data_IF_867704915346
#
_entry.id   IF_867704915346
#
_cell.length_a   1.000
_cell.length_b   1.000
_cell.length_c   1.000
_cell.angle_alpha   90.00
_cell.angle_beta   90.00
_cell.angle_gamma   90.00
#
_symmetry.space_group_name_H-M   'P 1'
#
loop_
_entity.id
_entity.type
_entity.pdbx_description
1 polymer ?
#
# COMPACT_ATOMS: atom_id res chain seq x y z
N UNK A 1 24.44 -17.83 8.52
CA UNK A 1 23.67 -18.78 9.04
C UNK A 1 23.75 -18.45 10.81
N UNK A 2 23.40 -18.35 11.21
CA UNK A 2 23.72 -17.98 12.64
C UNK A 2 23.92 -18.92 13.46
N UNK A 3 24.84 -19.56 14.38
CA UNK A 3 25.09 -20.82 15.31
C UNK A 3 24.26 -20.58 16.60
N UNK A 4 23.86 -21.97 16.56
CA UNK A 4 22.99 -22.06 17.91
C UNK A 4 24.57 -22.94 19.17
N UNK A 5 24.67 -22.47 19.89
CA UNK A 5 26.24 -22.66 20.91
C UNK A 5 25.60 -22.84 22.05
N UNK A 6 23.70 -23.37 22.41
CA UNK A 6 23.57 -23.74 24.12
C UNK A 6 22.22 -24.13 23.09
N UNK A 7 21.78 -25.38 23.45
CA UNK A 7 20.69 -26.22 23.51
C UNK A 7 19.65 -25.80 24.33
N UNK A 8 19.74 -25.66 25.62
CA UNK A 8 19.45 -25.25 26.63
C UNK A 8 18.63 -24.00 27.15
N UNK A 9 19.53 -22.89 26.15
CA UNK A 9 18.97 -21.86 26.64
C UNK A 9 18.34 -21.15 25.10
N UNK A 10 18.76 -21.68 23.59
CA UNK A 10 18.69 -21.05 22.65
C UNK A 10 19.74 -19.94 22.21
N UNK A 11 21.05 -20.06 23.04
CA UNK A 11 21.93 -18.94 22.41
C UNK A 11 22.48 -19.19 21.60
N UNK A 12 22.67 -17.86 20.32
CA UNK A 12 22.76 -18.30 19.15
C UNK A 12 23.92 -17.14 18.98
N UNK A 13 25.19 -16.99 18.50
CA UNK A 13 25.94 -16.82 17.88
C UNK A 13 25.63 -15.72 16.20
N UNK A 14 25.83 -14.61 15.39
CA UNK A 14 25.85 -14.17 14.27
C UNK A 14 26.88 -14.66 13.67
N UNK A 15 26.66 -15.38 12.46
CA UNK A 15 27.85 -15.77 11.35
C UNK A 15 28.80 -14.32 11.09
N UNK A 16 29.81 -14.80 11.31
CA UNK A 16 31.41 -13.75 10.83
C UNK A 16 30.83 -12.84 9.65
N UNK A 17 30.91 -11.10 9.67
CA UNK A 17 30.81 -10.14 8.90
C UNK A 17 29.25 -9.91 9.19
N UNK A 18 28.45 -10.64 10.25
CA UNK A 18 27.06 -10.22 10.16
C UNK A 18 26.43 -9.95 11.72
N UNK A 19 25.67 -9.46 12.53
CA UNK A 19 24.89 -8.93 13.46
C UNK A 19 23.39 -9.78 13.30
N UNK A 20 22.87 -10.08 14.59
CA UNK A 20 21.59 -10.12 14.85
C UNK A 20 20.76 -8.92 15.27
N UNK A 21 19.61 -8.59 14.62
CA UNK A 21 19.09 -7.39 14.39
C UNK A 21 17.35 -8.07 14.93
N UNK A 22 16.75 -9.46 14.48
CA UNK A 22 16.04 -9.55 15.07
C UNK A 22 16.05 -10.73 15.51
N UNK A 23 15.43 -11.54 17.23
CA UNK A 23 14.99 -12.87 17.00
C UNK A 23 13.38 -12.96 18.24
N UNK A 24 12.66 -13.51 17.60
CA UNK A 24 11.52 -14.51 18.19
C UNK A 24 11.04 -15.46 17.24
N UNK A 25 9.67 -15.60 18.13
CA UNK A 25 8.80 -16.85 17.76
C UNK A 25 8.31 -16.57 16.50
N UNK A 26 7.68 -17.21 15.36
CA UNK A 26 6.99 -17.24 14.69
C UNK A 26 5.71 -17.64 15.04
N UNK A 27 4.63 -16.80 14.54
CA UNK A 27 3.21 -17.05 14.81
C UNK A 27 2.46 -18.58 14.34
N UNK A 28 2.86 -17.96 13.11
CA UNK A 28 2.35 -19.33 12.51
C UNK A 28 2.76 -20.60 12.50
N UNK A 29 3.98 -20.46 12.22
CA UNK A 29 5.24 -21.85 12.31
C UNK A 29 5.69 -22.22 13.39
N UNK A 30 5.73 -21.59 14.75
CA UNK A 30 6.16 -22.00 16.22
C UNK A 30 7.59 -22.06 15.94
N UNK A 31 8.18 -21.45 14.90
CA UNK A 31 9.42 -21.59 14.79
C UNK A 31 10.42 -20.43 15.57
N UNK A 32 11.37 -20.72 16.06
CA UNK A 32 12.41 -19.48 16.41
C UNK A 32 13.02 -18.85 15.28
N UNK A 33 12.50 -17.78 14.97
CA UNK A 33 13.40 -16.98 13.86
C UNK A 33 14.43 -16.23 13.98
N UNK A 34 15.77 -15.75 13.51
CA UNK A 34 16.92 -14.82 14.05
C UNK A 34 17.05 -14.77 12.48
N UNK A 35 17.15 -13.47 12.47
CA UNK A 35 17.31 -12.27 11.02
C UNK A 35 19.18 -11.55 11.75
N UNK A 36 19.63 -11.75 10.41
CA UNK A 36 20.76 -11.05 10.68
C UNK A 36 21.08 -10.15 9.39
N UNK A 37 21.51 -9.36 9.63
CA UNK A 37 21.97 -8.29 8.84
C UNK A 37 23.52 -8.16 8.17
N UNK A 38 23.97 -8.20 7.21
CA UNK A 38 25.49 -8.09 6.84
C UNK A 38 26.17 -6.37 7.53
N UNK A 39 26.97 -6.43 7.96
CA UNK A 39 28.11 -5.86 8.36
C UNK A 39 28.50 -5.06 6.98
N UNK A 40 28.75 -5.68 5.89
CA UNK A 40 29.74 -4.54 4.81
C UNK A 40 28.66 -3.61 4.28
N UNK A 41 29.09 -2.57 3.97
CA UNK A 41 28.19 -1.28 4.55
C UNK A 41 28.12 -1.13 2.39
N UNK A 42 28.89 -1.80 2.11
CA UNK A 42 28.94 -1.59 0.14
C UNK A 42 27.95 -2.52 -0.84
N UNK A 43 27.34 -3.19 -0.22
CA UNK A 43 26.24 -3.74 -0.55
C UNK A 43 24.12 -3.77 0.21
N UNK A 44 23.32 -3.35 -0.55
CA UNK A 44 22.37 -3.42 -0.24
C UNK A 44 22.53 -4.25 1.18
N UNK A 45 22.02 -3.49 2.28
CA UNK A 45 21.60 -4.60 3.48
C UNK A 45 20.99 -5.89 3.38
N UNK A 46 21.38 -7.05 2.90
CA UNK A 46 20.67 -8.33 3.14
C UNK A 46 20.40 -8.70 4.32
N UNK A 47 19.47 -8.99 4.64
CA UNK A 47 18.45 -10.02 5.73
C UNK A 47 18.59 -11.39 5.41
N UNK A 48 19.41 -12.09 6.49
CA UNK A 48 19.20 -13.05 6.23
C UNK A 48 19.07 -13.72 7.44
N UNK A 49 18.28 -15.07 7.25
CA UNK A 49 17.14 -15.88 8.40
C UNK A 49 17.20 -17.06 8.63
N UNK A 50 17.76 -17.18 10.00
CA UNK A 50 18.16 -18.59 10.45
C UNK A 50 16.49 -19.34 11.36
N UNK A 51 16.32 -20.47 10.55
CA UNK A 51 14.60 -20.89 11.61
C UNK A 51 15.43 -21.97 12.30
N UNK A 52 14.89 -22.09 13.63
CA UNK A 52 14.88 -23.13 14.89
C UNK A 52 14.07 -23.57 15.34
N UNK A 53 13.91 -24.98 15.11
CA UNK A 53 12.60 -26.16 16.04
C UNK A 53 13.28 -25.73 17.76
N UNK A 54 12.32 -25.25 18.00
CA UNK A 54 12.52 -25.31 19.57
C UNK A 54 11.90 -26.41 20.43
N UNK A 55 11.41 -27.30 19.82
CA UNK A 55 11.11 -28.47 20.68
C UNK A 55 12.13 -29.39 20.89
N UNK A 56 13.18 -29.56 19.01
CA UNK A 56 13.91 -30.38 19.14
C UNK A 56 15.44 -29.67 19.04
N UNK A 57 15.34 -28.43 19.70
CA UNK A 57 16.31 -27.93 19.83
C UNK A 57 17.74 -27.48 18.28
N UNK A 58 16.89 -27.58 16.97
CA UNK A 58 17.99 -27.89 16.08
C UNK A 58 17.61 -26.58 15.03
N UNK A 59 18.49 -26.24 14.21
CA UNK A 59 18.68 -24.88 13.04
C UNK A 59 17.90 -26.22 11.99
N UNK A 60 17.18 -25.88 11.30
CA UNK A 60 16.71 -26.18 10.30
C UNK A 60 16.84 -25.41 9.03
N UNK A 61 17.63 -26.40 8.49
CA UNK A 61 18.22 -25.80 7.09
C UNK A 61 17.19 -25.60 5.92
N UNK A 62 17.92 -25.00 4.77
CA UNK A 62 16.99 -24.26 4.34
C UNK A 62 16.32 -25.18 3.31
N UNK A 63 16.58 -26.17 3.48
CA UNK A 63 16.57 -27.07 2.10
C UNK A 63 15.06 -28.22 2.69
N UNK A 64 15.22 -28.02 4.50
CA UNK A 64 14.62 -28.67 5.25
C UNK A 64 13.24 -28.40 5.22
N UNK A 65 13.37 -26.85 5.21
CA UNK A 65 12.11 -25.81 5.81
C UNK A 65 10.45 -26.73 5.03
N UNK A 66 10.64 -27.03 4.10
CA UNK A 66 8.90 -27.58 3.75
C UNK A 66 8.40 -28.42 4.51
N UNK A 67 9.04 -29.03 5.49
CA UNK A 67 8.70 -30.17 6.08
C UNK A 67 7.99 -29.09 7.28
N UNK A 68 8.12 -27.87 7.35
CA UNK A 68 7.36 -27.60 8.36
C UNK A 68 6.44 -26.21 8.07
N UNK A 69 6.72 -25.63 6.93
CA UNK A 69 6.32 -24.40 5.90
C UNK A 69 5.81 -24.94 4.55
N UNK A 70 4.30 -25.26 4.47
CA UNK A 70 3.68 -25.09 3.04
C UNK A 70 4.01 -23.75 2.38
N UNK A 71 4.68 -24.11 1.28
CA UNK A 71 4.88 -23.39 0.13
C UNK A 71 4.17 -23.27 -1.23
N UNK A 72 2.88 -24.48 -0.83
CA UNK A 72 1.95 -24.29 -1.97
C UNK A 72 1.16 -23.34 -2.22
N UNK A 73 0.87 -22.86 -3.16
CA UNK A 73 -0.23 -21.48 -3.47
C UNK A 73 -1.63 -22.21 -2.67
N UNK A 74 -1.99 -21.34 -2.14
CA UNK A 74 -3.08 -21.25 -1.54
C UNK A 74 -4.07 -20.40 -2.34
N UNK A 75 -5.38 -20.89 -2.61
CA UNK A 75 -6.11 -20.35 -3.42
C UNK A 75 -7.88 -20.33 -3.16
N UNK A 76 -8.63 -19.08 -3.00
CA UNK A 76 -9.32 -18.69 -2.35
C UNK A 76 -10.38 -18.09 -2.66
N UNK A 77 -11.66 -17.93 -2.25
CA UNK A 77 -13.16 -18.05 -3.26
C UNK A 77 -13.89 -17.19 -2.08
N UNK A 78 -13.88 -15.46 -2.31
CA UNK A 78 -14.73 -14.47 -1.30
C UNK A 78 -15.79 -13.64 -2.30
N UNK A 79 -17.19 -13.69 -2.18
CA UNK A 79 -18.12 -13.77 -3.67
C UNK A 79 -17.53 -13.65 -4.64
N UNK A 80 -17.38 -12.37 -5.06
CA UNK A 80 -17.29 -12.26 -6.43
C UNK A 80 -14.92 -11.91 -6.83
N UNK A 81 -14.32 -12.07 -5.60
CA UNK A 81 -12.85 -12.14 -5.08
C UNK A 81 -12.62 -13.53 -5.69
N UNK A 82 -11.54 -13.68 -5.88
CA UNK A 82 -10.61 -14.42 -5.91
C UNK A 82 -9.22 -13.98 -5.73
N UNK A 83 -8.88 -14.60 -4.42
CA UNK A 83 -7.46 -14.27 -3.82
C UNK A 83 -6.63 -15.43 -3.93
N UNK A 84 -5.17 -15.66 -4.77
CA UNK A 84 -4.23 -16.15 -4.38
C UNK A 84 -3.03 -15.48 -3.63
N UNK A 85 -2.30 -16.29 -2.57
CA UNK A 85 -1.36 -16.53 -2.18
C UNK A 85 -0.26 -17.51 -1.99
N UNK A 86 0.89 -16.78 -1.88
CA UNK A 86 2.02 -17.76 -2.39
C UNK A 86 3.59 -17.05 -1.64
N UNK A 87 3.59 -17.94 -0.86
CA UNK A 87 4.92 -18.16 -0.23
C UNK A 87 6.33 -18.50 -0.63
N UNK A 88 7.29 -17.61 -0.99
CA UNK A 88 8.36 -17.82 -1.98
C UNK A 88 9.38 -17.72 -0.58
N UNK A 89 10.42 -18.52 -0.59
CA UNK A 89 11.64 -18.92 0.37
C UNK A 89 12.86 -18.79 -0.82
N UNK A 90 13.59 -17.86 -0.65
CA UNK A 90 15.17 -17.20 -0.93
C UNK A 90 16.20 -18.26 -0.59
N UNK A 91 16.61 -19.07 -1.34
CA UNK A 91 17.49 -20.18 -0.90
C UNK A 91 18.93 -19.58 -0.47
N UNK A 92 18.85 -18.11 -0.66
CA UNK A 92 20.86 -17.69 -0.45
C UNK A 92 20.37 -17.31 0.89
N UNK A 93 19.70 -16.01 0.97
CA UNK A 93 19.40 -15.78 1.99
C UNK A 93 18.46 -16.42 3.58
N UNK A 94 17.62 -17.65 3.16
CA UNK A 94 16.58 -17.76 3.82
C UNK A 94 15.23 -16.36 4.45
N UNK A 95 15.36 -15.76 3.50
CA UNK A 95 14.11 -15.17 3.46
C UNK A 95 13.08 -15.60 3.05
N UNK A 96 12.38 -15.43 4.03
CA UNK A 96 10.37 -15.82 3.18
C UNK A 96 9.69 -14.54 3.08
N UNK A 97 8.83 -14.61 1.62
CA UNK A 97 8.20 -13.61 1.70
C UNK A 97 6.60 -14.71 1.11
N UNK A 98 5.46 -13.68 1.67
CA UNK A 98 4.19 -13.91 0.87
C UNK A 98 3.72 -13.21 -0.38
N UNK A 99 3.75 -13.16 -1.36
CA UNK A 99 2.63 -12.29 -2.21
C UNK A 99 1.26 -12.69 -2.32
N UNK A 100 0.63 -11.92 -2.68
CA UNK A 100 -0.85 -11.73 -2.29
C UNK A 100 -1.76 -11.20 -3.35
N UNK A 101 -2.40 -11.61 -4.09
CA UNK A 101 -3.23 -11.12 -5.58
C UNK A 101 -4.65 -11.19 -5.12
N UNK A 102 -5.59 -10.21 -5.38
CA UNK A 102 -6.84 -10.31 -5.79
C UNK A 102 -7.76 -9.67 -6.39
N UNK A 103 -8.11 -10.94 -7.35
CA UNK A 103 -9.00 -11.00 -8.55
C UNK A 103 -10.21 -10.48 -8.64
N UNK A 104 -10.60 -9.51 -9.40
CA UNK A 104 -12.36 -9.22 -9.65
C UNK A 104 -12.63 -9.73 -11.24
N UNK A 105 -13.83 -10.22 -11.22
CA UNK A 105 -13.84 -10.91 -12.93
C UNK A 105 -12.70 -10.96 -13.87
N UNK A 106 -11.35 -12.14 -13.20
CA UNK A 106 -10.22 -11.82 -13.90
C UNK A 106 -9.30 -11.57 -13.87
N UNK A 107 -9.57 -9.47 -13.61
CA UNK A 107 -8.87 -8.61 -13.21
C UNK A 107 -8.13 -8.42 -11.77
N UNK A 108 -6.85 -8.39 -12.02
CA UNK A 108 -5.56 -8.23 -10.83
C UNK A 108 -6.52 -7.05 -10.56
N UNK A 109 -6.62 -6.32 -9.25
CA UNK A 109 -6.92 -5.27 -8.38
C UNK A 109 -6.72 -4.63 -7.56
N UNK A 110 -5.60 -5.86 -6.88
CA UNK A 110 -4.97 -5.56 -5.48
C UNK A 110 -3.80 -6.74 -5.60
N UNK A 111 -2.32 -6.45 -5.10
CA UNK A 111 -1.08 -7.28 -4.77
C UNK A 111 -0.31 -6.59 -3.82
N UNK A 112 0.00 -7.39 -3.13
CA UNK A 112 0.96 -7.23 -2.13
C UNK A 112 2.20 -8.17 -1.68
N UNK A 113 3.05 -7.79 -1.51
CA UNK A 113 4.40 -8.47 -0.91
C UNK A 113 4.31 -8.64 0.30
N UNK A 114 4.49 -9.22 1.46
CA UNK A 114 4.57 -8.80 3.29
C UNK A 114 5.55 -10.19 3.55
N UNK A 115 6.13 -10.36 4.13
CA UNK A 115 7.25 -11.05 5.12
C UNK A 115 6.62 -11.95 5.47
N UNK A 116 7.50 -13.39 5.56
CA UNK A 116 7.11 -14.63 5.67
C UNK A 116 6.58 -15.16 7.33
N UNK A 117 7.76 -14.32 8.12
CA UNK A 117 7.54 -15.10 9.26
C UNK A 117 6.92 -13.47 10.29
N UNK A 118 6.28 -13.54 11.20
CA UNK A 118 5.43 -12.60 11.46
C UNK A 118 5.89 -12.92 13.27
N UNK A 119 5.90 -11.65 14.27
CA UNK A 119 5.98 -12.62 15.87
C UNK A 119 4.31 -12.24 16.10
N UNK A 120 3.60 -11.95 15.39
CA UNK A 120 1.81 -12.06 15.53
C UNK A 120 1.07 -12.23 14.49
N UNK A 121 -0.45 -12.83 14.84
CA UNK A 121 -1.33 -12.82 14.01
C UNK A 121 -1.29 -11.86 13.06
N UNK A 122 -1.01 -12.11 11.56
CA UNK A 122 -1.44 -11.74 10.55
C UNK A 122 -2.91 -11.87 9.60
N UNK A 123 -3.30 -10.71 9.07
CA UNK A 123 -4.14 -10.89 8.66
C UNK A 123 -4.24 -11.66 7.11
N UNK A 124 -4.96 -12.04 6.51
CA UNK A 124 -4.79 -12.63 5.13
C UNK A 124 -5.13 -11.53 4.21
N UNK A 125 -4.55 -12.20 3.03
CA UNK A 125 -4.60 -11.25 1.88
C UNK A 125 -6.18 -10.41 1.54
N UNK A 126 -7.39 -11.36 1.72
CA UNK A 126 -8.25 -10.89 1.34
C UNK A 126 -8.81 -9.76 2.69
N UNK A 127 -8.11 -10.14 4.28
CA UNK A 127 -8.69 -9.25 5.32
C UNK A 127 -7.94 -8.20 5.43
N UNK A 128 -7.05 -8.14 4.63
CA UNK A 128 -6.06 -7.25 4.93
C UNK A 128 -6.58 -5.39 3.81
N UNK A 129 -6.51 -6.27 2.33
CA UNK A 129 -7.48 -5.50 1.41
C UNK A 129 -9.02 -4.95 2.23
N UNK A 130 -9.61 -5.63 2.62
CA UNK A 130 -10.79 -5.27 3.24
C UNK A 130 -10.92 -4.38 4.14
N UNK A 131 -9.75 -4.38 4.96
CA UNK A 131 -9.49 -3.50 6.05
C UNK A 131 -8.73 -2.15 5.46
N UNK A 132 -7.97 -2.18 4.60
CA UNK A 132 -7.31 -0.92 3.78
C UNK A 132 -8.71 -0.17 2.97
N UNK A 133 -9.48 -1.06 2.45
CA UNK A 133 -10.78 -0.10 2.06
C UNK A 133 -11.49 0.17 2.89
N UNK A 134 -11.73 -0.55 4.03
CA UNK A 134 -12.56 0.12 4.80
C UNK A 134 -11.89 1.34 5.68
N UNK A 135 -10.52 1.31 5.59
CA UNK A 135 -9.64 2.65 5.64
C UNK A 135 -9.83 4.07 5.23
N UNK A 136 -9.74 3.60 4.27
CA UNK A 136 -10.00 4.52 2.57
C UNK A 136 -11.26 5.13 3.07
N UNK A 137 -12.57 4.31 2.96
CA UNK A 137 -13.49 4.75 3.29
C UNK A 137 -13.80 5.48 4.32
N UNK A 138 -13.20 5.50 5.93
CA UNK A 138 -12.93 6.24 6.82
C UNK A 138 -12.46 7.47 6.85
N UNK A 139 -11.07 7.48 6.17
CA UNK A 139 -10.71 8.63 6.15
C UNK A 139 -11.55 9.77 4.77
N UNK A 140 -11.52 9.50 3.80
CA UNK A 140 -13.11 9.61 2.92
C UNK A 140 -14.14 10.31 3.43
N UNK A 141 -14.83 9.71 4.64
CA UNK A 141 -16.27 10.17 5.58
C UNK A 141 -15.45 11.05 6.41
N UNK A 142 -14.69 10.83 7.01
CA UNK A 142 -14.34 12.04 7.95
C UNK A 142 -13.60 13.18 6.65
N UNK A 143 -12.75 13.05 6.07
CA UNK A 143 -12.46 14.29 5.09
C UNK A 143 -13.82 14.85 5.13
N UNK A 144 -14.93 14.44 4.44
CA UNK A 144 -16.35 14.56 3.78
C UNK A 144 -17.18 15.70 4.73
N UNK A 145 -16.72 14.94 6.33
CA UNK A 145 -17.52 15.67 7.67
C UNK A 145 -16.62 16.96 7.96
N UNK A 146 -15.49 16.66 7.69
CA UNK A 146 -14.41 17.72 7.79
C UNK A 146 -14.74 18.92 6.77
N UNK A 147 -14.88 18.81 5.46
CA UNK A 147 -15.45 19.64 4.66
C UNK A 147 -16.39 20.38 4.49
N UNK A 148 -17.25 19.51 5.00
CA UNK A 148 -18.59 19.75 5.14
C UNK A 148 -19.43 21.18 6.20
N UNK A 149 -18.06 20.87 7.46
CA UNK A 149 -17.26 22.03 8.60
C UNK A 149 -17.30 23.45 7.96
N UNK A 150 -16.44 23.23 7.15
CA UNK A 150 -15.71 25.12 6.36
C UNK A 150 -16.87 25.87 6.32
N UNK A 151 -16.24 26.86 6.25
CA UNK A 151 -17.30 28.06 5.75
C UNK A 151 -17.22 27.97 4.28
N UNK A 152 -18.11 28.71 3.33
CA UNK A 152 -17.98 28.96 2.09
C UNK A 152 -16.42 29.21 1.51
N UNK A 153 -15.89 30.45 2.59
CA UNK A 153 -14.73 31.14 1.77
C UNK A 153 -13.35 29.87 1.87
N UNK A 154 -13.91 28.70 3.11
CA UNK A 154 -12.74 27.91 3.56
C UNK A 154 -13.06 26.60 2.24
N UNK A 155 -14.06 26.38 1.82
CA UNK A 155 -14.65 25.64 0.52
C UNK A 155 -13.81 25.92 -0.52
N UNK A 156 -13.79 27.00 -0.76
CA UNK A 156 -13.44 27.97 -2.13
C UNK A 156 -11.90 27.75 -2.11
N UNK A 157 -11.20 27.99 -0.69
CA UNK A 157 -9.47 27.58 -0.87
C UNK A 157 -9.52 26.25 -0.67
N UNK A 158 -9.88 25.41 -0.18
CA UNK A 158 -10.06 24.30 -0.13
C UNK A 158 -9.46 23.74 -1.62
N UNK A 159 -10.87 23.63 -2.46
CA UNK A 159 -10.73 23.67 -3.84
C UNK A 159 -9.90 24.34 -4.97
N UNK A 160 -9.63 25.65 -4.33
CA UNK A 160 -8.66 26.36 -5.15
C UNK A 160 -7.48 25.65 -5.04
N UNK A 161 -6.55 25.30 -3.87
CA UNK A 161 -5.39 24.93 -3.06
C UNK A 161 -5.38 23.27 -3.84
N UNK A 162 -6.29 22.13 -3.84
CA UNK A 162 -6.25 21.45 -4.90
C UNK A 162 -6.70 21.38 -5.84
N UNK A 163 -6.96 22.23 -6.76
CA UNK A 163 -6.82 22.30 -8.35
C UNK A 163 -5.47 22.61 -8.48
N UNK A 164 -4.65 23.54 -7.98
CA UNK A 164 -3.57 23.98 -8.47
C UNK A 164 -2.44 23.07 -7.92
N UNK A 165 -2.64 22.56 -7.01
CA UNK A 165 -1.82 21.44 -6.47
C UNK A 165 -1.54 20.01 -7.67
N UNK A 166 -2.70 19.61 -7.71
CA UNK A 166 -3.17 18.25 -9.01
C UNK A 166 -2.69 19.04 -10.36
N UNK A 167 -2.53 20.31 -10.73
CA UNK A 167 -2.24 20.69 -12.33
C UNK A 167 -0.45 21.11 -11.64
N UNK A 168 -0.09 21.59 -10.96
CA UNK A 168 1.64 21.32 -11.05
C UNK A 168 2.22 20.27 -10.69
N UNK A 169 1.33 19.50 -10.26
CA UNK A 169 1.88 17.72 -9.96
C UNK A 169 2.20 17.29 -11.87
N UNK A 170 0.98 17.45 -12.32
CA UNK A 170 1.35 16.87 -13.74
C UNK A 170 2.13 17.92 -14.23
N UNK A 171 2.41 19.30 -14.24
CA UNK A 171 3.56 19.83 -14.89
C UNK A 171 5.00 18.88 -14.25
N UNK A 172 5.05 18.77 -12.93
CA UNK A 172 6.45 18.39 -12.81
C UNK A 172 6.41 17.11 -13.30
N UNK A 173 5.38 16.83 -13.68
CA UNK A 173 5.64 14.72 -14.40
C UNK A 173 5.62 15.31 -15.68
N UNK A 174 5.76 15.86 -16.47
CA UNK A 174 5.90 16.52 -17.24
C UNK A 174 4.66 16.45 -18.43
N UNK A 175 3.58 16.30 -17.95
CA UNK A 175 2.54 16.26 -18.50
C UNK A 175 1.79 18.02 -18.44
N UNK A 176 0.64 17.98 -19.50
CA UNK A 176 -0.56 18.66 -19.76
C UNK A 176 -0.61 19.13 -18.26
N UNK A 177 -1.04 20.33 -17.69
CA UNK A 177 -1.36 20.80 -16.88
C UNK A 177 -2.80 20.42 -16.83
N UNK A 178 -3.20 20.53 -17.67
CA UNK A 178 -4.97 20.85 -18.13
C UNK A 178 -5.59 19.65 -18.25
N UNK A 179 -4.89 18.37 -17.95
CA UNK A 179 -4.99 16.97 -18.13
C UNK A 179 -6.31 15.99 -17.16
N UNK A 180 -5.75 16.91 -15.93
CA UNK A 180 -6.73 16.99 -14.54
C UNK A 180 -7.97 16.60 -15.06
N UNK A 181 -8.67 17.55 -15.67
CA UNK A 181 -9.34 17.09 -16.47
C UNK A 181 -10.25 16.69 -17.14
N UNK A 182 -11.48 15.97 -16.35
CA UNK A 182 -12.22 14.88 -17.77
C UNK A 182 -13.88 14.84 -17.30
N UNK A 183 -14.87 14.34 -18.49
CA UNK A 183 -15.79 13.82 -17.43
C UNK A 183 -16.32 13.33 -16.06
N UNK A 184 -15.33 12.15 -16.08
CA UNK A 184 -15.62 11.52 -15.04
C UNK A 184 -15.00 12.55 -13.94
N UNK A 185 -13.72 12.99 -13.78
CA UNK A 185 -13.18 14.06 -12.86
C UNK A 185 -14.81 14.75 -12.45
N UNK A 186 -14.99 15.44 -13.24
CA UNK A 186 -16.51 16.69 -13.02
C UNK A 186 -17.46 16.36 -13.07
N UNK A 187 -18.07 14.86 -12.85
CA UNK A 187 -19.20 13.85 -12.38
C UNK A 187 -18.23 13.70 -11.01
N UNK A 188 -17.57 13.43 -10.77
CA UNK A 188 -17.41 13.05 -8.57
C UNK A 188 -17.33 14.08 -8.02
N UNK A 189 -16.53 15.18 -8.46
CA UNK A 189 -16.36 16.85 -8.36
C UNK A 189 -18.29 17.12 -8.10
N UNK A 190 -18.93 17.11 -9.31
CA UNK A 190 -19.99 17.69 -8.61
C UNK A 190 -21.26 16.41 -7.46
N UNK A 191 -21.21 15.77 -7.51
CA UNK A 191 -21.38 14.51 -6.39
C UNK A 191 -20.94 15.27 -4.86
N UNK A 192 -19.45 15.46 -5.11
CA UNK A 192 -18.95 16.27 -3.54
C UNK A 192 -19.42 17.52 -3.42
N UNK A 193 -19.52 17.93 -4.60
CA UNK A 193 -19.73 19.54 -4.34
C UNK A 193 -20.92 20.15 -5.26
N UNK A 194 -22.32 20.15 -4.77
CA UNK A 194 -23.22 20.17 -6.14
C UNK A 194 -23.15 21.60 -7.02
N UNK A 195 -22.17 22.76 -5.76
CA UNK A 195 -22.36 24.18 -6.52
C UNK A 195 -21.31 24.50 -6.63
N UNK A 196 -20.31 23.44 -7.04
CA UNK A 196 -19.37 23.82 -7.48
C UNK A 196 -18.67 24.69 -9.22
N UNK A 197 -19.68 24.49 -9.59
CA UNK A 197 -20.06 25.69 -10.97
C UNK A 197 -20.21 26.76 -10.64
N UNK A 198 -21.08 26.99 -9.88
CA UNK A 198 -21.01 28.64 -8.85
C UNK A 198 -19.85 29.27 -8.02
N UNK A 199 -19.25 28.34 -7.58
CA UNK A 199 -17.87 28.70 -6.53
C UNK A 199 -16.57 28.89 -7.60
N UNK A 200 -16.80 28.20 -8.96
CA UNK A 200 -15.42 28.58 -9.98
C UNK A 200 -14.92 29.97 -10.11
N UNK A 201 -15.82 31.41 -9.82
CA UNK A 201 -15.14 32.47 -10.27
C UNK A 201 -14.35 32.84 -8.75
N UNK A 202 -14.90 32.95 -7.86
CA UNK A 202 -14.47 32.79 -6.35
C UNK A 202 -13.17 31.62 -6.21
N UNK A 203 -13.37 30.53 -6.83
CA UNK A 203 -11.43 29.88 -6.58
C UNK A 203 -11.13 30.17 -7.82
N UNK A 204 -11.54 30.79 -8.81
CA UNK A 204 -10.24 31.77 -9.70
C UNK A 204 -9.86 32.94 -9.38
N UNK A 205 -9.98 33.67 -8.25
CA UNK A 205 -9.72 34.89 -7.95
C UNK A 205 -8.84 34.63 -6.50
N UNK A 206 -8.74 33.32 -6.12
CA UNK A 206 -7.61 32.90 -5.41
C UNK A 206 -6.36 32.69 -5.83
N UNK A 207 -6.39 31.82 -6.79
CA UNK A 207 -5.44 31.50 -8.03
C UNK A 207 -4.50 33.25 -8.52
N UNK A 208 -5.50 34.31 -8.35
CA UNK A 208 -4.89 35.26 -8.77
C UNK A 208 -4.41 34.99 -10.24
N UNK A 209 -3.69 35.71 -11.00
CA UNK A 209 -2.41 35.74 -12.51
C UNK A 209 -1.75 34.44 -12.32
N UNK A 210 -2.20 33.87 -11.30
CA UNK A 210 -0.34 32.73 -11.73
C UNK A 210 -1.17 31.28 -12.74
N UNK A 211 -2.34 31.18 -13.07
CA UNK A 211 -2.86 30.26 -14.28
C UNK A 211 -3.77 31.31 -15.58
N UNK A 212 -4.08 30.53 -16.70
CA UNK A 212 -5.02 30.92 -17.73
C UNK A 212 -6.54 30.36 -16.92
N UNK A 213 -6.59 31.27 -16.46
CA UNK A 213 -8.50 30.82 -15.63
C UNK A 213 -9.28 30.89 -17.10
N UNK A 214 -9.11 31.47 -18.14
CA UNK A 214 -10.05 31.61 -19.23
C UNK A 214 -9.85 30.09 -20.11
N UNK A 215 -8.93 30.16 -19.61
CA UNK A 215 -8.61 28.15 -20.53
C UNK A 215 -9.29 27.38 -19.65
N UNK A 216 -9.09 27.06 -18.19
CA UNK A 216 -9.76 26.54 -17.24
C UNK A 216 -11.14 26.09 -17.19
N UNK A 217 -11.89 27.16 -17.13
CA UNK A 217 -12.98 27.55 -17.20
C UNK A 217 -14.15 27.32 -18.49
N UNK A 218 -13.39 27.56 -19.72
CA UNK A 218 -13.63 27.06 -21.22
C UNK A 218 -13.69 25.43 -20.90
N UNK A 219 -12.46 24.56 -20.46
CA UNK A 219 -12.47 23.14 -20.38
C UNK A 219 -13.79 22.83 -19.76
N UNK A 220 -13.90 23.11 -18.30
CA UNK A 220 -14.88 23.08 -17.53
C UNK A 220 -16.56 23.36 -17.97
N UNK A 221 -16.95 24.51 -18.06
CA UNK A 221 -17.58 24.60 -19.02
C UNK A 221 -18.25 23.49 -19.79
N UNK A 222 -17.40 23.16 -20.76
CA UNK A 222 -17.66 22.41 -22.17
C UNK A 222 -17.95 20.85 -21.42
N UNK A 223 -17.22 20.32 -20.30
CA UNK A 223 -17.26 19.10 -19.71
C UNK A 223 -18.74 19.15 -19.18
N UNK A 224 -18.65 20.55 -18.04
CA UNK A 224 -20.31 20.38 -17.67
C UNK A 224 -21.61 20.37 -18.71
N UNK A 225 -21.60 20.89 -19.71
CA UNK A 225 -22.56 20.97 -21.07
C UNK A 225 -22.66 19.42 -22.08
N UNK A 226 -21.35 19.17 -22.04
CA UNK A 226 -21.49 17.52 -22.40
C UNK A 226 -22.31 16.26 -21.60
N UNK A 227 -21.93 16.97 -20.03
CA UNK A 227 -22.57 16.03 -19.03
C UNK A 227 -24.05 16.06 -18.72
N UNK A 228 -24.61 17.37 -18.63
CA UNK A 228 -25.96 18.12 -19.06
C UNK A 228 -26.60 17.24 -20.21
N UNK A 229 -25.68 17.39 -21.50
CA UNK A 229 -26.77 16.84 -22.49
C UNK A 229 -26.82 15.01 -22.69
N UNK A 230 -26.20 14.54 -21.36
CA UNK A 230 -26.20 12.80 -21.20
C UNK A 230 -27.27 12.26 -20.56
N UNK A 231 -27.84 13.08 -19.80
CA UNK A 231 -28.88 13.05 -18.97
C UNK A 231 -30.14 13.07 -19.63
#
# INVERSE_FOLDING_TARGET
>A
MAILINSENLDIIPDDGRRIIENYIDFNTSLKIVEEISLDTKNDSKIYVTTIDTVNNKIIQISERSNYIDYGQKIEYHDCFKTIEQRDLNEESGYESITGEIFKDDKLIFSSTRDGFFKEKILTIYEFYTNLKNEEKREIEKSSKEYNLLSKEEQVKYWAGGLFRSMRMQEESRQNPYAIYSENWLKETLKLEPNFIEMLPEIYNVWGGMFDVNKVDNIIQRLFKNIKNTI
#
